data_IF_625631209017
#
_entry.id   IF_625631209017
#
_cell.length_a   1.000
_cell.length_b   1.000
_cell.length_c   1.000
_cell.angle_alpha   90.00
_cell.angle_beta   90.00
_cell.angle_gamma   90.00
#
_symmetry.space_group_name_H-M   'P 1'
#
loop_
_entity.id
_entity.type
_entity.pdbx_description
1 polymer ?
#
# COMPACT_ATOMS: atom_id res chain seq x y z
N UNK A 1 16.78 4.40 9.13
CA UNK A 1 16.78 3.46 8.75
C UNK A 1 15.25 3.03 8.01
N UNK A 2 14.79 2.37 6.87
CA UNK A 2 13.65 2.33 6.78
C UNK A 2 13.36 0.55 7.06
N UNK A 3 12.24 0.50 7.38
CA UNK A 3 11.59 -0.98 8.46
C UNK A 3 11.50 -1.99 6.82
N UNK A 4 11.41 -2.83 7.20
CA UNK A 4 11.09 -4.01 5.90
C UNK A 4 9.92 -3.75 4.90
N UNK A 5 8.64 -3.84 6.25
CA UNK A 5 7.58 -3.49 5.77
C UNK A 5 7.42 -2.05 4.70
N UNK A 6 8.35 -0.92 5.06
CA UNK A 6 7.74 0.22 3.88
C UNK A 6 8.46 -0.18 2.44
N UNK A 7 9.53 -1.04 2.47
CA UNK A 7 10.13 -1.47 1.31
C UNK A 7 9.86 -2.21 0.80
N UNK A 8 8.72 -3.19 1.12
CA UNK A 8 8.14 -4.50 0.69
C UNK A 8 7.28 -3.22 -0.24
N UNK A 9 6.24 -2.45 0.68
CA UNK A 9 5.28 -1.72 -0.32
C UNK A 9 6.25 -1.01 -1.27
N UNK A 10 7.42 -0.41 -0.95
CA UNK A 10 8.20 0.27 -2.08
C UNK A 10 8.22 -0.33 -3.54
N UNK A 11 8.48 -1.97 -3.01
CA UNK A 11 8.93 -2.74 -4.05
C UNK A 11 7.51 -3.16 -5.11
N UNK A 12 6.14 -3.60 -4.22
CA UNK A 12 5.02 -3.52 -4.42
C UNK A 12 4.09 -2.45 -5.98
N UNK A 13 4.77 -1.21 -5.22
CA UNK A 13 4.25 -0.03 -6.38
C UNK A 13 5.03 0.20 -7.65
N UNK A 14 6.39 -0.10 -7.34
CA UNK A 14 7.33 -0.14 -8.28
C UNK A 14 7.74 -0.96 -8.96
N UNK A 15 7.16 -2.00 -8.83
CA UNK A 15 7.86 -3.59 -9.51
C UNK A 15 6.41 -3.76 -9.93
N UNK A 16 5.78 -4.24 -11.06
CA UNK A 16 4.75 -5.03 -10.94
C UNK A 16 5.03 -6.50 -11.41
N UNK A 17 5.79 -7.08 -11.44
CA UNK A 17 6.37 -8.43 -11.70
C UNK A 17 6.35 -8.86 -10.66
N UNK A 18 6.88 -8.41 -9.62
CA UNK A 18 7.59 -8.58 -8.36
C UNK A 18 5.52 -8.70 -7.68
N UNK A 19 5.43 -8.11 -7.53
CA UNK A 19 3.97 -8.05 -7.00
C UNK A 19 2.76 -8.89 -7.45
N UNK A 20 2.87 -9.28 -8.49
CA UNK A 20 2.05 -10.46 -9.36
C UNK A 20 2.78 -11.76 -8.34
N UNK A 21 4.24 -11.80 -8.26
CA UNK A 21 4.46 -13.16 -7.56
C UNK A 21 4.34 -13.13 -6.24
N UNK A 22 4.21 -11.76 -5.41
CA UNK A 22 4.25 -12.27 -4.28
C UNK A 22 2.94 -11.58 -3.23
N UNK A 23 2.00 -11.05 -4.00
CA UNK A 23 1.06 -10.82 -3.44
C UNK A 23 0.11 -11.48 -3.09
N UNK A 24 -0.20 -12.76 -3.63
CA UNK A 24 -0.80 -13.59 -3.25
C UNK A 24 0.06 -14.37 -1.91
N UNK A 25 0.54 -14.24 -1.45
CA UNK A 25 2.04 -14.73 -0.18
C UNK A 25 2.28 -13.90 0.74
N UNK A 26 2.16 -12.53 0.51
CA UNK A 26 1.91 -11.49 1.80
C UNK A 26 0.94 -11.20 2.25
N UNK A 27 0.79 -11.43 3.54
CA UNK A 27 -0.47 -11.48 4.48
C UNK A 27 -0.06 -9.89 4.86
N UNK A 28 -1.65 -9.26 5.43
CA UNK A 28 -1.64 -8.37 6.08
C UNK A 28 -1.29 -7.56 7.01
N UNK A 29 -1.38 -9.23 7.67
CA UNK A 29 -0.87 -9.39 9.30
C UNK A 29 0.53 -9.47 9.77
N UNK A 30 1.14 -9.27 8.26
CA UNK A 30 2.80 -9.62 8.62
C UNK A 30 3.31 -7.69 8.61
N UNK A 31 2.27 -6.65 8.42
CA UNK A 31 2.32 -5.31 9.07
C UNK A 31 1.84 -5.04 10.40
N UNK A 32 2.89 -4.72 11.15
CA UNK A 32 2.32 -4.10 12.67
C UNK A 32 1.60 -3.12 12.67
N UNK A 33 1.96 -2.00 11.59
CA UNK A 33 1.19 -0.38 11.65
C UNK A 33 0.27 -0.31 10.99
N UNK A 34 -0.93 0.21 11.51
CA UNK A 34 -2.28 -0.25 11.11
C UNK A 34 -1.81 0.71 9.88
N UNK A 35 -1.15 1.78 9.71
CA UNK A 35 -0.83 2.42 8.17
C UNK A 35 -0.66 1.90 7.36
N UNK A 36 0.70 1.43 7.39
CA UNK A 36 0.88 0.47 6.10
C UNK A 36 0.26 -1.13 5.96
N UNK A 37 -0.18 -1.59 6.77
CA UNK A 37 -1.69 -2.60 6.82
C UNK A 37 -2.67 -1.99 5.65
N UNK A 38 -2.99 0.09 5.80
CA UNK A 38 -4.28 -0.46 5.29
C UNK A 38 -4.02 0.15 3.35
N UNK A 39 -2.14 0.86 3.83
CA UNK A 39 -1.81 0.97 2.24
C UNK A 39 -1.44 -0.39 1.46
N UNK A 40 -0.94 -1.42 2.18
CA UNK A 40 -0.96 -3.31 1.60
C UNK A 40 -2.52 -3.65 1.19
N UNK A 41 -3.43 -3.32 1.80
CA UNK A 41 -4.95 -3.67 1.44
C UNK A 41 -4.98 -3.31 0.66
N UNK A 42 -5.15 -1.79 0.66
CA UNK A 42 -5.55 -0.74 -0.89
C UNK A 42 -4.83 -1.55 -2.38
N UNK A 43 -3.60 -1.81 -2.00
CA UNK A 43 -2.66 -2.27 -3.01
C UNK A 43 -3.33 -3.28 -3.65
N UNK A 44 -3.46 -3.81 -2.66
CA UNK A 44 -4.00 -5.99 -2.77
C UNK A 44 -5.35 -6.17 -3.62
N UNK A 45 -6.11 -4.97 -2.91
CA UNK A 45 -7.70 -4.92 -3.42
C UNK A 45 -7.41 -4.16 -5.18
N UNK A 46 -7.04 -3.47 -5.48
CA UNK A 46 -6.61 -2.40 -6.49
C UNK A 46 -6.24 -3.58 -7.47
N UNK A 47 -5.25 -4.20 -7.26
CA UNK A 47 -4.46 -5.35 -7.92
C UNK A 47 -5.54 -6.34 -8.42
N UNK A 48 -6.35 -7.35 -7.21
CA UNK A 48 -7.63 -8.17 -7.47
C UNK A 48 -8.59 -7.61 -8.47
N UNK A 49 -8.73 -6.20 -8.40
CA UNK A 49 -9.67 -5.75 -9.11
C UNK A 49 -10.00 -5.30 -10.81
N UNK A 50 -8.41 -4.65 -10.75
CA UNK A 50 -8.28 -4.24 -11.81
C UNK A 50 -7.13 -5.13 -12.45
N UNK A 51 -6.23 -5.76 -11.97
CA UNK A 51 -5.34 -6.53 -12.42
C UNK A 51 -4.07 -5.90 -13.03
N UNK A 52 -3.81 -5.19 -12.22
CA UNK A 52 -2.72 -4.11 -12.58
C UNK A 52 -2.54 -3.00 -11.14
N UNK A 53 -1.21 -2.33 -11.33
CA UNK A 53 -0.85 -1.19 -10.03
C UNK A 53 -1.26 -0.49 -9.72
N UNK A 54 -2.42 0.13 -8.70
CA UNK A 54 -2.34 1.45 -8.98
C UNK A 54 -1.08 2.67 -8.77
N UNK A 55 -1.24 3.47 -9.18
CA UNK A 55 -0.37 4.81 -8.82
C UNK A 55 -0.73 5.34 -7.49
N UNK A 56 0.43 6.08 -8.00
CA UNK A 56 0.25 7.12 -6.19
C UNK A 56 -1.21 7.49 -6.24
N UNK A 57 -1.46 8.33 -7.34
CA UNK A 57 -2.47 9.28 -7.43
C UNK A 57 -3.90 8.26 -6.89
N UNK A 58 -4.14 7.18 -7.46
CA UNK A 58 -5.03 6.08 -7.25
C UNK A 58 -5.07 5.60 -5.88
N UNK A 59 -4.16 5.64 -5.61
CA UNK A 59 -3.98 5.06 -3.60
C UNK A 59 -4.58 6.35 -3.34
N UNK A 60 -4.17 7.29 -3.62
CA UNK A 60 -4.75 8.57 -2.18
C UNK A 60 -6.56 8.85 -2.78
N UNK A 61 -6.73 8.59 -3.83
CA UNK A 61 -7.81 8.53 -4.08
C UNK A 61 -8.88 7.43 -3.35
N UNK A 62 -8.62 6.06 -3.27
CA UNK A 62 -9.02 5.08 -2.80
C UNK A 62 -8.84 4.95 -0.89
N UNK A 63 -7.83 5.93 -1.05
CA UNK A 63 -7.71 5.88 0.64
C UNK A 63 -8.29 7.15 0.80
N UNK A 64 -9.15 8.45 0.53
CA UNK A 64 -9.52 9.27 0.49
C UNK A 64 -11.60 8.38 0.40
N UNK A 65 -12.02 7.33 0.14
CA UNK A 65 -12.92 6.80 -0.22
C UNK A 65 -13.18 6.36 1.07
N UNK A 66 -12.18 5.69 1.84
CA UNK A 66 -12.32 4.60 2.93
C UNK A 66 -13.07 5.40 4.23
N UNK A 67 -13.47 5.61 4.44
CA UNK A 67 -14.44 5.88 6.00
C UNK A 67 -14.35 5.17 7.01
N UNK A 68 -13.57 4.10 7.33
CA UNK A 68 -13.53 3.42 8.14
C UNK A 68 -12.36 4.02 8.74
N UNK A 69 -11.21 4.71 8.12
CA UNK A 69 -9.85 4.96 8.93
C UNK A 69 -10.40 6.14 9.96
N UNK A 70 -9.42 5.72 11.34
CA UNK A 70 -9.41 7.47 11.92
C UNK A 70 -8.65 8.53 11.46
N UNK A 71 -8.49 9.43 11.95
CA UNK A 71 -7.79 10.72 11.46
C UNK A 71 -6.15 10.58 11.07
N UNK A 72 -5.77 9.98 12.64
CA UNK A 72 -4.18 9.51 12.38
C UNK A 72 -3.81 8.67 11.48
N UNK A 73 -4.56 7.30 11.21
CA UNK A 73 -4.62 6.23 10.60
C UNK A 73 -4.14 6.69 9.44
N UNK A 74 -5.32 7.49 8.89
CA UNK A 74 -5.73 8.12 7.30
C UNK A 74 -4.43 9.00 7.20
N UNK A 75 -3.80 10.22 7.89
CA UNK A 75 -2.75 11.10 8.04
C UNK A 75 -1.66 10.02 7.70
N UNK A 76 -1.30 9.19 8.29
CA UNK A 76 -0.24 8.74 8.54
C UNK A 76 -0.25 7.19 7.17
N UNK A 77 -1.11 6.80 6.78
CA UNK A 77 -0.83 5.93 5.64
C UNK A 77 -1.15 7.12 3.76
N UNK A 78 -1.48 8.59 4.04
CA UNK A 78 -1.41 9.64 3.05
C UNK A 78 0.06 9.78 3.25
N UNK A 79 0.94 9.80 4.03
CA UNK A 79 2.26 10.27 4.17
C UNK A 79 3.64 9.11 3.87
N UNK A 80 2.68 7.77 4.15
CA UNK A 80 3.35 6.29 3.36
C UNK A 80 3.46 6.61 2.13
N UNK A 81 2.21 6.85 1.32
CA UNK A 81 1.81 6.74 0.01
C UNK A 81 2.87 8.26 -1.08
N UNK A 82 2.87 8.99 0.03
CA UNK A 82 3.69 10.36 -0.37
C UNK A 82 5.12 9.70 -0.69
N UNK A 83 5.60 8.53 -0.25
CA UNK A 83 7.19 8.48 -0.39
C UNK A 83 6.93 7.12 -0.72
N UNK A 84 6.34 6.15 -1.56
CA UNK A 84 6.27 4.93 -2.04
C UNK A 84 6.80 4.99 -3.47
N UNK A 85 7.09 6.43 -3.66
CA UNK A 85 8.18 6.66 -5.39
C UNK A 85 9.26 7.20 -4.92
N UNK A 86 9.68 7.36 -4.00
CA UNK A 86 11.16 7.70 -3.82
C UNK A 86 12.03 6.33 -3.87
N UNK A 87 12.56 6.45 -4.68
CA UNK A 87 13.81 4.83 -4.90
C UNK A 87 15.07 5.08 -4.91
#
# INVERSE_FOLDING_TARGET
MEKIEFLILKCLINNEDYSRKVLPFIKSEYFEDNSEKTVFLEIQSFMEQYNKLPTKEVLHIELDKNTNLTDETFKQSREIIQGLDEI
#
